data_IF_893837903171
#
_entry.id   IF_893837903171
#
_cell.length_a   1.000
_cell.length_b   1.000
_cell.length_c   1.000
_cell.angle_alpha   90.00
_cell.angle_beta   90.00
_cell.angle_gamma   90.00
#
_symmetry.space_group_name_H-M   'P 1'
#
loop_
_entity.id
_entity.type
_entity.pdbx_description
1 polymer ?
#
# COMPACT_ATOMS: atom_id res chain seq x y z
N UNK A 1 -9.84 23.48 -32.81
CA UNK A 1 -8.30 23.54 -32.52
C UNK A 1 -8.03 21.86 -31.72
N UNK A 2 -7.38 20.77 -32.49
CA UNK A 2 -6.94 20.00 -31.39
C UNK A 2 -5.90 20.54 -30.42
N UNK A 3 -6.43 19.98 -29.05
CA UNK A 3 -5.19 20.06 -27.77
C UNK A 3 -4.35 18.71 -27.81
N UNK A 4 -3.13 19.52 -28.66
CA UNK A 4 -1.55 19.02 -28.81
C UNK A 4 -1.12 19.25 -27.64
N UNK A 5 -0.15 17.84 -27.23
CA UNK A 5 0.90 17.92 -25.45
C UNK A 5 1.78 17.04 -26.17
N UNK A 6 3.39 17.36 -25.63
CA UNK A 6 4.45 16.42 -25.67
C UNK A 6 3.70 14.93 -25.05
N UNK A 7 2.94 15.18 -23.61
CA UNK A 7 3.21 14.42 -22.75
C UNK A 7 1.46 14.24 -22.10
N UNK A 8 0.56 13.19 -22.51
CA UNK A 8 -0.57 12.81 -21.59
C UNK A 8 -0.62 11.91 -20.38
N UNK A 9 -0.82 12.07 -19.50
CA UNK A 9 -0.96 11.00 -18.49
C UNK A 9 -2.59 11.22 -18.43
N UNK A 10 -2.58 9.58 -18.26
CA UNK A 10 -3.84 9.20 -17.81
C UNK A 10 -4.30 8.48 -16.90
N UNK A 11 -4.87 9.45 -16.01
CA UNK A 11 -5.33 9.24 -14.16
C UNK A 11 -4.25 9.73 -13.47
N UNK A 12 -4.70 10.49 -12.30
CA UNK A 12 -3.94 11.72 -11.74
C UNK A 12 -3.32 11.32 -9.66
N UNK A 13 -3.50 9.62 -9.73
CA UNK A 13 -2.76 8.57 -8.87
C UNK A 13 -1.42 9.34 -8.50
N UNK A 14 -0.63 8.41 -7.93
CA UNK A 14 0.44 8.97 -6.89
C UNK A 14 1.58 9.22 -8.25
N UNK A 15 1.84 7.88 -8.85
CA UNK A 15 2.31 7.83 -10.42
C UNK A 15 2.27 8.75 -11.37
N UNK A 16 1.07 9.09 -11.22
CA UNK A 16 0.38 10.46 -12.69
C UNK A 16 0.57 11.13 -12.37
N UNK A 17 0.56 12.02 -10.94
CA UNK A 17 0.56 13.02 -10.76
C UNK A 17 2.06 13.91 -10.92
N UNK A 18 2.93 13.13 -10.04
CA UNK A 18 3.98 13.14 -10.54
C UNK A 18 4.75 12.83 -11.38
N UNK A 19 4.12 11.81 -12.52
CA UNK A 19 4.72 12.15 -14.15
C UNK A 19 4.48 13.66 -14.64
N UNK A 20 3.35 13.74 -14.46
CA UNK A 20 2.85 15.17 -14.99
C UNK A 20 3.82 15.95 -14.49
N UNK A 21 4.22 16.07 -13.33
CA UNK A 21 4.71 17.61 -12.86
C UNK A 21 5.96 17.29 -12.97
N UNK A 22 6.63 16.21 -13.12
CA UNK A 22 8.21 15.95 -13.67
C UNK A 22 8.50 16.28 -15.03
N UNK A 23 7.25 16.02 -16.01
CA UNK A 23 7.42 16.03 -17.42
C UNK A 23 7.27 17.67 -17.60
N UNK A 24 6.49 18.55 -17.09
CA UNK A 24 6.37 19.88 -17.12
C UNK A 24 7.03 20.71 -16.57
N UNK A 25 8.75 20.01 -15.61
CA UNK A 25 9.63 20.53 -14.76
C UNK A 25 10.75 20.27 -15.59
N UNK A 26 10.84 19.28 -16.66
CA UNK A 26 11.29 18.86 -18.01
C UNK A 26 11.46 19.65 -19.14
N UNK A 27 10.25 20.86 -18.83
CA UNK A 27 9.77 21.75 -20.45
C UNK A 27 8.56 21.24 -21.25
N UNK A 28 8.04 19.94 -20.67
CA UNK A 28 7.33 19.26 -21.98
C UNK A 28 5.60 19.85 -21.85
N UNK A 29 4.99 19.99 -22.44
CA UNK A 29 3.82 20.41 -22.41
C UNK A 29 3.16 19.61 -22.21
N UNK A 30 2.61 19.59 -20.71
CA UNK A 30 1.33 18.14 -19.96
C UNK A 30 0.19 18.43 -20.04
N UNK A 31 -0.87 17.27 -20.31
CA UNK A 31 -1.49 17.46 -19.68
C UNK A 31 -2.33 15.94 -18.84
N UNK A 32 -3.06 16.09 -17.64
CA UNK A 32 -3.33 14.81 -16.87
C UNK A 32 -4.98 14.98 -16.77
N UNK A 33 -5.45 13.72 -17.88
CA UNK A 33 -6.87 13.15 -17.66
C UNK A 33 -7.33 12.58 -16.37
N UNK A 34 -7.83 12.94 -15.23
CA UNK A 34 -8.98 12.02 -14.62
C UNK A 34 -10.02 12.18 -14.51
N UNK A 35 -11.04 11.05 -14.31
CA UNK A 35 -11.87 10.72 -14.31
C UNK A 35 -12.83 11.24 -12.72
N UNK A 36 -12.17 11.23 -11.79
CA UNK A 36 -12.47 11.35 -10.73
C UNK A 36 -11.70 12.35 -9.72
N UNK A 37 -11.61 11.85 -9.07
CA UNK A 37 -10.62 13.17 -7.64
C UNK A 37 -9.30 12.59 -8.09
N UNK A 38 -8.85 14.27 -7.97
CA UNK A 38 -7.42 14.37 -8.21
C UNK A 38 -6.46 13.42 -6.92
N UNK A 39 -5.39 13.16 -7.26
CA UNK A 39 -4.45 11.94 -6.39
C UNK A 39 -4.58 10.85 -5.79
N UNK A 40 -5.84 10.05 -7.33
CA UNK A 40 -6.25 8.73 -7.09
C UNK A 40 -6.73 8.12 -5.68
N UNK A 41 -6.55 6.44 -5.83
CA UNK A 41 -7.26 6.07 -5.22
C UNK A 41 -6.24 6.17 -3.53
N UNK A 42 -5.34 6.20 -3.71
CA UNK A 42 -4.12 6.69 -2.52
C UNK A 42 -4.38 7.81 -1.65
N UNK A 43 -4.60 9.06 -1.82
CA UNK A 43 -5.32 10.19 -1.44
C UNK A 43 -6.56 10.62 -0.96
N UNK A 44 -7.45 9.47 -1.82
CA UNK A 44 -8.93 9.86 -1.64
C UNK A 44 -9.49 8.75 -0.85
N UNK A 45 -9.00 7.17 -1.38
CA UNK A 45 -9.23 6.40 -1.10
C UNK A 45 -8.72 4.83 -0.19
N UNK A 46 -7.86 5.10 -0.07
CA UNK A 46 -6.17 4.47 0.15
C UNK A 46 -5.13 4.94 1.44
N UNK A 47 -4.20 5.30 0.65
CA UNK A 47 -3.26 5.30 2.01
C UNK A 47 -3.58 6.96 3.16
N UNK A 48 -3.79 7.57 2.32
CA UNK A 48 -4.01 8.95 3.58
C UNK A 48 -5.38 8.93 3.88
N UNK A 49 -6.47 8.29 3.99
CA UNK A 49 -7.77 8.26 4.66
C UNK A 49 -7.39 7.27 5.35
N UNK A 50 -6.86 6.20 5.31
CA UNK A 50 -6.88 4.67 5.96
C UNK A 50 -5.90 5.14 7.66
N UNK A 51 -4.23 6.37 7.29
CA UNK A 51 -3.17 6.47 8.38
C UNK A 51 -4.55 7.62 8.81
N UNK A 52 -5.18 8.64 8.87
CA UNK A 52 -5.81 9.11 9.32
C UNK A 52 -6.97 8.68 10.05
N UNK A 53 -7.37 7.30 9.89
CA UNK A 53 -8.05 6.39 10.60
C UNK A 53 -7.31 5.75 12.16
N UNK A 54 -6.56 5.50 11.28
CA UNK A 54 -5.45 4.54 12.17
C UNK A 54 -4.75 5.11 13.55
N UNK A 55 -4.57 6.97 12.83
CA UNK A 55 -3.91 7.61 13.87
C UNK A 55 -5.21 8.11 15.29
N UNK A 56 -6.02 8.14 14.74
CA UNK A 56 -7.02 7.86 15.68
C UNK A 56 -7.33 7.06 16.32
N UNK A 57 -7.38 5.61 15.77
CA UNK A 57 -6.97 4.63 16.66
C UNK A 57 -6.29 4.74 17.85
N UNK A 58 -4.61 4.72 17.33
CA UNK A 58 -3.59 4.87 18.14
C UNK A 58 -4.09 5.95 19.53
N UNK A 59 -4.68 7.24 19.00
CA UNK A 59 -5.15 8.38 19.70
C UNK A 59 -6.27 7.91 21.14
N UNK A 60 -6.67 6.85 20.45
CA UNK A 60 -7.82 6.20 21.21
C UNK A 60 -7.11 5.31 22.54
N UNK A 61 -6.11 4.59 21.77
CA UNK A 61 -5.63 3.05 22.41
C UNK A 61 -4.66 3.87 23.79
N UNK A 62 -3.54 4.72 23.06
CA UNK A 62 -2.97 5.85 23.89
C UNK A 62 -4.16 6.80 25.22
N UNK A 63 -5.28 6.85 25.18
CA UNK A 63 -6.53 7.25 25.98
C UNK A 63 -6.78 6.08 26.58
N UNK A 64 -6.77 4.68 26.15
CA UNK A 64 -7.32 3.54 27.23
C UNK A 64 -6.03 3.29 27.83
N UNK A 65 -5.31 3.69 28.08
CA UNK A 65 -3.66 3.35 28.75
C UNK A 65 -3.15 4.13 29.15
N UNK A 66 -4.03 5.36 29.30
CA UNK A 66 -3.49 6.79 30.04
C UNK A 66 -3.07 7.05 31.22
N UNK A 67 -3.49 5.61 32.10
CA UNK A 67 -3.51 5.18 33.74
C UNK A 67 -1.86 4.97 33.33
N UNK A 68 -1.36 4.16 32.99
CA UNK A 68 -0.08 3.54 32.74
C UNK A 68 0.96 4.93 32.94
N UNK A 69 0.75 5.72 32.37
CA UNK A 69 1.47 6.93 32.41
C UNK A 69 1.02 7.95 33.58
N UNK A 70 0.28 7.42 34.47
CA UNK A 70 0.23 8.50 35.52
C UNK A 70 -1.22 9.58 35.02
N UNK A 71 -1.94 9.21 34.09
CA UNK A 71 -2.74 10.65 33.97
C UNK A 71 -4.55 9.50 33.61
N UNK A 72 -5.28 10.63 34.38
CA UNK A 72 -6.89 9.81 34.77
C UNK A 72 -7.92 10.23 33.51
N UNK A 73 -7.68 9.64 32.91
CA UNK A 73 -9.28 9.94 31.49
C UNK A 73 -10.13 9.66 31.91
N UNK A 74 -11.84 9.90 31.88
CA UNK A 74 -12.99 9.69 32.60
C UNK A 74 -13.66 9.59 31.06
N UNK A 75 -14.56 8.44 31.23
CA UNK A 75 -15.41 8.56 30.11
C UNK A 75 -15.24 8.80 28.48
N UNK A 76 -13.82 8.39 28.43
CA UNK A 76 -13.66 7.90 26.78
C UNK A 76 -14.31 7.44 25.82
N UNK A 77 -15.47 8.56 25.02
CA UNK A 77 -16.24 8.35 24.19
C UNK A 77 -15.64 8.53 22.45
N UNK A 78 -15.91 7.53 22.03
CA UNK A 78 -15.61 7.96 20.33
C UNK A 78 -17.02 8.20 19.11
N UNK A 79 -16.95 9.42 18.85
CA UNK A 79 -17.46 10.03 17.65
C UNK A 79 -17.29 9.24 16.51
N UNK A 80 -17.88 8.57 16.40
CA UNK A 80 -17.48 7.42 15.17
C UNK A 80 -17.95 8.96 13.71
N UNK A 81 -18.99 9.25 13.36
CA UNK A 81 -19.44 10.21 12.38
C UNK A 81 -18.08 11.19 12.32
N UNK A 82 -17.67 11.73 13.53
CA UNK A 82 -16.50 12.55 13.36
C UNK A 82 -15.33 12.11 13.02
N UNK A 83 -14.87 10.72 13.62
CA UNK A 83 -13.63 9.99 12.86
C UNK A 83 -13.89 9.57 11.64
N UNK A 84 -14.99 9.71 10.59
CA UNK A 84 -15.11 9.42 9.27
C UNK A 84 -14.71 10.56 8.65
N UNK A 85 -15.49 11.66 8.93
CA UNK A 85 -15.47 13.38 8.99
C UNK A 85 -14.41 13.65 8.83
N UNK A 86 -13.55 13.99 9.64
CA UNK A 86 -11.78 13.64 9.52
C UNK A 86 -10.74 13.32 8.71
N UNK A 87 -10.98 11.80 8.72
CA UNK A 87 -10.51 11.27 7.49
C UNK A 87 -10.96 11.51 5.97
N UNK A 88 -11.99 12.52 5.66
CA UNK A 88 -12.54 12.90 4.93
C UNK A 88 -12.09 14.15 4.29
N UNK A 89 -11.95 14.90 5.13
CA UNK A 89 -11.32 16.28 5.25
C UNK A 89 -10.19 16.26 5.19
N UNK A 90 -9.46 15.37 5.32
CA UNK A 90 -7.58 15.29 5.32
C UNK A 90 -7.30 14.92 3.46
N UNK A 91 -8.00 13.97 3.08
CA UNK A 91 -8.22 12.95 2.07
C UNK A 91 -8.56 14.59 0.71
N UNK A 92 -9.93 15.37 1.11
CA UNK A 92 -10.72 16.55 0.41
C UNK A 92 -8.66 17.63 0.09
N UNK A 93 -8.42 18.09 1.76
CA UNK A 93 -7.29 18.87 1.38
C UNK A 93 -5.62 18.78 0.57
N UNK A 94 -5.46 17.44 0.75
CA UNK A 94 -4.87 16.59 -0.24
C UNK A 94 -4.39 16.41 -0.65
N UNK A 95 -5.82 16.33 -1.66
CA UNK A 95 -6.37 16.27 -2.93
C UNK A 95 -6.38 17.33 -3.92
N UNK A 96 -7.13 18.72 -3.28
CA UNK A 96 -6.94 19.98 -3.65
C UNK A 96 -5.50 20.28 -3.77
N UNK A 97 -4.63 20.36 -3.08
CA UNK A 97 -2.87 20.20 -3.29
C UNK A 97 -2.34 19.52 -4.36
N UNK A 98 -2.89 18.51 -5.10
CA UNK A 98 -2.75 18.42 -6.02
C UNK A 98 -2.57 18.93 -7.60
N UNK A 99 -4.09 19.51 -7.35
CA UNK A 99 -4.35 20.65 -8.03
C UNK A 99 -3.85 22.40 -7.94
N UNK A 100 -3.70 22.22 -6.52
CA UNK A 100 -2.71 23.48 -6.76
C UNK A 100 -1.22 23.27 -7.50
N UNK A 101 -0.73 22.12 -7.65
CA UNK A 101 0.80 21.84 -7.73
C UNK A 101 0.38 21.34 -9.64
N UNK A 102 -0.73 21.50 -9.89
CA UNK A 102 -0.45 21.24 -11.47
C UNK A 102 -0.85 22.73 -11.93
N UNK A 103 -1.72 23.28 -11.40
CA UNK A 103 -1.45 24.76 -11.78
C UNK A 103 0.03 25.71 -11.92
N UNK A 104 0.41 25.54 -10.72
CA UNK A 104 1.87 25.82 -9.70
C UNK A 104 2.67 25.05 -11.23
N UNK A 105 2.87 24.19 -11.73
CA UNK A 105 3.81 23.64 -13.23
C UNK A 105 2.83 23.74 -14.69
N UNK A 106 1.77 24.55 -14.84
CA UNK A 106 1.21 25.08 -15.97
C UNK A 106 0.61 23.47 -16.29
N UNK A 107 0.12 22.36 -15.87
CA UNK A 107 -0.22 21.40 -16.44
C UNK A 107 -1.87 21.17 -16.48
N UNK A 108 -2.11 21.21 -17.55
CA UNK A 108 -3.63 21.30 -17.99
C UNK A 108 -4.30 19.98 -17.40
N UNK A 109 -5.15 19.82 -16.46
CA UNK A 109 -6.41 19.36 -15.69
C UNK A 109 -7.09 18.94 -16.74
N UNK A 110 -7.45 17.70 -17.17
CA UNK A 110 -8.82 17.87 -18.10
C UNK A 110 -9.49 16.58 -17.30
N UNK A 111 -10.85 17.06 -17.02
CA UNK A 111 -11.83 16.18 -16.16
C UNK A 111 -12.63 15.37 -17.25
N UNK A 112 -12.69 14.02 -17.23
CA UNK A 112 -13.20 13.13 -17.74
C UNK A 112 -12.78 11.58 -17.97
N UNK A 113 -13.20 10.76 -18.57
CA UNK A 113 -12.67 9.06 -19.12
C UNK A 113 -12.11 9.29 -20.31
N UNK A 114 -10.89 8.73 -20.44
CA UNK A 114 -10.20 8.85 -21.57
C UNK A 114 -9.75 7.38 -22.39
N UNK A 115 -9.99 7.47 -23.23
CA UNK A 115 -9.81 6.17 -24.21
C UNK A 115 -8.64 6.43 -25.15
N UNK A 116 -7.90 5.73 -25.37
CA UNK A 116 -6.96 5.80 -27.01
C UNK A 116 -7.83 5.30 -28.10
N UNK A 117 -7.56 6.52 -28.94
CA UNK A 117 -8.04 6.17 -30.25
C UNK A 117 -7.06 5.00 -31.01
N UNK A 118 -7.55 4.65 -32.17
CA UNK A 118 -6.94 3.89 -33.33
C UNK A 118 -5.42 4.89 -33.61
N UNK A 119 -4.72 4.66 -33.88
CA UNK A 119 -3.55 5.51 -34.43
C UNK A 119 -3.80 5.52 -35.63
N UNK A 120 -3.54 6.59 -36.76
CA UNK A 120 -4.10 7.23 -38.34
C UNK A 120 -2.24 6.38 -39.05
N UNK A 121 -1.41 5.95 -37.99
CA UNK A 121 -0.16 5.83 -38.90
C UNK A 121 0.94 5.88 -37.86
N UNK A 122 2.03 5.36 -38.10
CA UNK A 122 3.33 5.51 -37.88
C UNK A 122 4.09 6.93 -37.62
N UNK A 123 4.33 7.34 -36.38
CA UNK A 123 4.80 8.71 -36.37
C UNK A 123 4.05 10.02 -36.07
N UNK A 124 2.13 9.27 -36.12
CA UNK A 124 1.55 10.42 -35.60
C UNK A 124 1.52 10.26 -34.15
N UNK A 125 0.66 11.72 -34.04
CA UNK A 125 0.42 11.47 -32.40
C UNK A 125 -0.87 10.43 -32.16
N UNK A 126 -0.62 10.18 -30.75
CA UNK A 126 -1.83 9.73 -30.06
C UNK A 126 -2.67 10.34 -29.82
N UNK A 127 -4.03 9.76 -30.06
CA UNK A 127 -5.45 10.57 -30.19
C UNK A 127 -6.12 10.02 -28.94
N UNK A 128 -6.47 10.77 -28.27
CA UNK A 128 -7.17 10.56 -26.57
C UNK A 128 -8.63 10.95 -26.90
N UNK A 129 -9.46 10.02 -27.22
CA UNK A 129 -11.21 10.48 -26.79
C UNK A 129 -10.67 10.88 -25.13
N UNK A 130 -11.28 11.70 -24.67
CA UNK A 130 -11.96 12.63 -23.19
C UNK A 130 -13.69 12.34 -23.22
N UNK A 131 -14.17 11.72 -22.98
CA UNK A 131 -15.24 11.72 -22.44
C UNK A 131 -15.87 11.86 -20.91
N UNK A 132 -16.34 13.58 -20.83
CA UNK A 132 -17.13 14.08 -19.85
C UNK A 132 -18.97 14.88 -19.83
N UNK A 133 -19.51 13.90 -19.01
CA UNK A 133 -20.86 15.88 -18.78
C UNK A 133 -21.81 15.10 -20.60
N UNK A 134 -21.49 13.73 -21.39
CA UNK A 134 -22.24 13.38 -22.37
C UNK A 134 -21.42 14.21 -23.21
N UNK A 135 -20.29 15.20 -23.12
CA UNK A 135 -19.72 15.65 -24.41
C UNK A 135 -18.48 14.73 -24.55
N UNK A 136 -17.87 14.63 -25.70
CA UNK A 136 -16.37 13.83 -26.14
C UNK A 136 -15.71 15.06 -27.04
N UNK A 137 -14.31 14.98 -26.28
CA UNK A 137 -13.32 15.96 -27.24
C UNK A 137 -12.17 15.08 -27.71
N UNK A 138 -11.26 15.35 -28.44
CA UNK A 138 -10.05 14.32 -28.91
C UNK A 138 -9.05 15.28 -28.57
N UNK A 139 -7.82 15.19 -27.85
CA UNK A 139 -6.81 15.33 -27.46
C UNK A 139 -5.30 14.64 -28.11
N UNK A 140 -4.38 15.30 -28.43
CA UNK A 140 -3.39 14.29 -28.90
C UNK A 140 -2.55 14.72 -28.43
N UNK A 141 -0.91 13.78 -28.54
CA UNK A 141 0.03 13.60 -27.71
C UNK A 141 1.11 12.88 -28.39
N UNK A 142 2.28 13.31 -28.42
CA UNK A 142 3.56 12.62 -28.79
C UNK A 142 3.72 11.40 -27.59
N UNK A 143 3.23 11.50 -26.82
CA UNK A 143 3.70 9.86 -25.31
C UNK A 143 2.13 9.86 -24.32
N UNK A 144 2.13 9.11 -24.09
CA UNK A 144 0.68 9.05 -23.21
C UNK A 144 1.67 7.64 -22.10
N UNK A 145 0.97 8.52 -21.05
CA UNK A 145 1.50 8.27 -19.91
C UNK A 145 0.02 7.00 -19.30
N UNK A 146 -0.09 5.87 -19.22
CA UNK A 146 -1.35 5.19 -18.26
C UNK A 146 -0.87 4.42 -17.03
N UNK A 147 -1.44 5.42 -16.33
CA UNK A 147 -1.60 5.97 -14.68
C UNK A 147 -2.73 5.34 -14.17
N UNK A 148 -3.84 4.40 -14.60
CA UNK A 148 -5.44 4.68 -14.34
C UNK A 148 -5.07 3.27 -13.06
N UNK A 149 -4.07 2.78 -12.48
CA UNK A 149 -4.03 2.53 -11.21
C UNK A 149 -5.07 1.11 -11.44
N UNK A 150 -5.68 0.40 -10.26
CA UNK A 150 -6.43 -0.67 -10.15
C UNK A 150 -7.61 -0.27 -8.96
N UNK A 151 -8.80 -1.20 -8.76
CA UNK A 151 -9.61 -1.08 -8.09
C UNK A 151 -10.17 -2.87 -7.27
N UNK A 152 -10.56 -2.27 -5.80
CA UNK A 152 -11.15 -3.80 -5.04
C UNK A 152 -10.99 -4.93 -6.33
N UNK A 153 -10.73 -6.55 -5.94
CA UNK A 153 -10.92 -7.31 -6.25
C UNK A 153 -12.23 -7.94 -6.11
N UNK A 154 -13.09 -8.40 -6.70
CA UNK A 154 -14.40 -9.36 -6.12
C UNK A 154 -14.07 -10.41 -6.44
N UNK A 155 -14.17 -11.80 -5.73
CA UNK A 155 -14.58 -13.30 -5.49
C UNK A 155 -15.83 -13.45 -6.53
N UNK A 156 -15.27 -14.92 -7.03
CA UNK A 156 -16.16 -15.67 -7.69
C UNK A 156 -17.56 -15.65 -6.74
N UNK A 157 -19.07 -15.96 -6.41
CA UNK A 157 -19.84 -16.46 -5.30
C UNK A 157 -20.31 -14.81 -4.30
N UNK A 158 -19.29 -13.84 -4.09
CA UNK A 158 -19.46 -12.69 -3.49
C UNK A 158 -19.58 -11.59 -3.95
N UNK A 159 -21.09 -11.07 -4.18
CA UNK A 159 -20.74 -9.40 -5.02
C UNK A 159 -21.08 -8.80 -3.67
N UNK A 160 -20.08 -7.85 -3.89
CA UNK A 160 -19.98 -6.43 -3.21
C UNK A 160 -21.23 -5.65 -3.44
N UNK A 161 -22.65 -5.22 -2.46
CA UNK A 161 -23.57 -4.72 -2.33
C UNK A 161 -23.29 -3.52 -1.92
N UNK A 162 -22.64 -3.05 -1.18
CA UNK A 162 -22.64 -1.37 -0.87
C UNK A 162 -22.43 -1.51 0.35
N UNK A 163 -23.65 -2.06 1.20
CA UNK A 163 -24.17 -2.57 2.59
C UNK A 163 -24.16 -3.29 3.27
N UNK A 164 -23.85 -4.10 3.15
CA UNK A 164 -23.56 -5.39 4.07
C UNK A 164 -22.39 -6.03 3.55
N UNK A 165 -22.10 -6.22 2.51
CA UNK A 165 -20.93 -7.32 2.16
C UNK A 165 -19.91 -5.99 1.13
N UNK A 166 -18.73 -5.41 1.41
CA UNK A 166 -18.29 -4.28 1.36
C UNK A 166 -16.65 -4.33 1.09
N UNK A 167 -16.72 -3.19 0.49
CA UNK A 167 -14.82 -2.91 -0.21
C UNK A 167 -14.42 -1.64 0.72
N UNK A 168 -13.20 -1.40 0.80
CA UNK A 168 -12.06 -0.42 1.29
C UNK A 168 -13.26 1.17 1.04
N UNK A 169 -13.34 1.38 0.00
CA UNK A 169 -14.04 3.16 0.09
C UNK A 169 -15.08 2.90 1.17
N UNK A 170 -16.12 1.76 0.91
CA UNK A 170 -17.35 1.71 2.24
C UNK A 170 -16.41 1.58 3.38
N UNK A 171 -16.14 0.58 3.76
CA UNK A 171 -15.63 1.07 5.39
C UNK A 171 -14.43 2.21 5.81
N UNK A 172 -14.26 2.87 4.97
CA UNK A 172 -14.08 4.68 5.38
C UNK A 172 -15.35 5.48 4.83
N UNK A 173 -16.13 4.91 4.89
CA UNK A 173 -17.28 6.10 5.05
C UNK A 173 -18.66 5.21 5.50
N UNK A 174 -18.77 4.31 6.30
CA UNK A 174 -19.99 3.99 7.32
C UNK A 174 -20.69 5.09 8.11
N UNK A 175 -21.77 5.06 7.90
CA UNK A 175 -22.89 6.03 8.81
C UNK A 175 -22.32 6.04 10.14
N UNK A 176 -22.53 4.62 10.56
CA UNK A 176 -22.16 4.26 11.69
C UNK A 176 -21.61 3.34 12.19
N UNK A 177 -20.77 3.17 13.50
CA UNK A 177 -19.64 1.72 13.89
C UNK A 177 -20.73 0.52 13.85
N UNK A 178 -20.35 -0.55 13.19
CA UNK A 178 -20.78 -1.73 12.96
C UNK A 178 -20.61 -2.85 14.74
N UNK A 179 -21.33 -3.21 15.12
CA UNK A 179 -20.62 -4.52 16.37
C UNK A 179 -20.00 -5.74 15.92
N UNK A 180 -19.77 -6.04 14.60
CA UNK A 180 -18.90 -6.97 14.17
C UNK A 180 -19.00 -7.06 12.89
N UNK A 181 -17.57 -7.47 12.59
CA UNK A 181 -17.01 -7.06 10.69
C UNK A 181 -16.43 -8.61 10.91
N UNK A 182 -16.30 -9.00 9.81
CA UNK A 182 -15.66 -10.12 8.94
C UNK A 182 -14.83 -9.37 7.88
N UNK A 183 -13.77 -9.70 8.07
CA UNK A 183 -12.57 -9.41 6.96
C UNK A 183 -12.18 -10.40 6.08
N UNK A 184 -12.41 -10.34 5.12
CA UNK A 184 -11.87 -11.39 4.47
C UNK A 184 -10.44 -10.92 3.47
N UNK A 185 -9.45 -11.80 3.71
CA UNK A 185 -8.42 -11.40 3.49
C UNK A 185 -7.14 -10.62 4.46
N UNK A 186 -6.23 -11.34 4.81
CA UNK A 186 -5.00 -10.93 5.62
C UNK A 186 -3.78 -9.63 5.25
N UNK A 187 -3.78 -9.38 4.06
CA UNK A 187 -2.98 -8.71 3.10
C UNK A 187 -2.77 -7.17 3.79
N UNK A 188 -2.41 -6.32 3.90
CA UNK A 188 -2.13 -4.82 4.20
C UNK A 188 -3.24 -3.99 4.56
N UNK A 189 -4.16 -4.28 3.78
CA UNK A 189 -6.00 -3.68 3.56
C UNK A 189 -6.33 -3.98 4.76
N UNK A 190 -6.11 -5.28 4.87
CA UNK A 190 -7.56 -6.52 5.44
C UNK A 190 -6.93 -6.41 6.91
N UNK A 191 -5.74 -6.04 7.57
CA UNK A 191 -4.83 -6.22 8.71
C UNK A 191 -4.88 -4.67 9.49
N UNK A 192 -5.17 -3.72 8.13
CA UNK A 192 -4.80 -2.49 8.82
C UNK A 192 -6.80 -2.18 9.31
N UNK A 193 -7.48 -2.87 8.65
CA UNK A 193 -9.16 -2.19 8.50
C UNK A 193 -9.01 -2.73 9.95
N UNK A 194 -8.63 -4.01 10.42
CA UNK A 194 -9.02 -4.77 11.46
C UNK A 194 -8.52 -4.14 12.67
N UNK A 195 -7.23 -3.78 12.45
CA UNK A 195 -6.92 -3.23 13.79
C UNK A 195 -7.50 -1.66 13.82
N UNK A 196 -8.19 -1.04 12.97
CA UNK A 196 -8.94 0.41 13.32
C UNK A 196 -9.66 0.09 13.85
N UNK A 197 -10.77 -0.79 13.53
CA UNK A 197 -12.63 -1.30 13.80
C UNK A 197 -12.01 -1.66 15.33
N UNK A 198 -11.17 -2.79 15.33
CA UNK A 198 -10.76 -3.20 17.05
C UNK A 198 -10.90 -2.13 17.76
N UNK A 199 -9.76 -1.28 17.77
CA UNK A 199 -9.40 -0.08 18.33
C UNK A 199 -10.58 0.46 19.01
N UNK A 200 -11.61 0.68 17.97
CA UNK A 200 -13.18 1.24 18.12
C UNK A 200 -13.96 0.27 18.80
N UNK A 201 -13.45 -1.13 19.51
CA UNK A 201 -14.36 -1.73 20.26
C UNK A 201 -15.54 -2.74 19.34
N UNK A 202 -15.32 -2.60 17.53
CA UNK A 202 -15.69 -3.65 17.09
C UNK A 202 -15.15 -5.18 17.17
N UNK A 203 -16.25 -6.17 16.97
CA UNK A 203 -15.77 -7.75 17.02
C UNK A 203 -15.25 -7.97 15.68
N UNK A 204 -13.82 -8.32 15.75
CA UNK A 204 -13.33 -7.95 14.51
C UNK A 204 -12.89 -9.46 14.08
N UNK A 205 -12.93 -10.65 13.25
CA UNK A 205 -12.35 -11.83 12.31
C UNK A 205 -11.91 -11.60 11.64
N UNK A 206 -10.85 -12.12 11.10
CA UNK A 206 -9.77 -12.05 9.61
C UNK A 206 -10.31 -13.56 8.91
N UNK A 207 -10.34 -13.81 7.97
CA UNK A 207 -10.23 -14.78 7.08
C UNK A 207 -9.70 -14.88 5.76
N UNK A 208 -8.51 -15.62 5.96
CA UNK A 208 -7.27 -15.61 4.89
C UNK A 208 -7.75 -17.37 4.21
N UNK A 209 -7.08 -17.22 2.97
CA UNK A 209 -6.87 -18.53 2.57
C UNK A 209 -5.48 -18.97 2.52
N UNK A 210 -4.25 -17.89 2.91
CA UNK A 210 -3.23 -18.78 2.95
C UNK A 210 -3.12 -19.18 4.60
N UNK A 211 -2.21 -20.01 5.13
CA UNK A 211 -1.83 -20.27 6.34
C UNK A 211 -1.63 -19.50 7.27
N UNK A 212 -1.43 -18.11 7.16
CA UNK A 212 -1.02 -16.86 8.06
C UNK A 212 -1.13 -15.72 7.58
N UNK A 213 -1.33 -14.94 8.70
CA UNK A 213 -1.46 -13.60 8.68
C UNK A 213 -0.44 -12.75 7.60
N UNK A 214 -0.84 -11.64 6.57
CA UNK A 214 0.23 -10.91 6.17
C UNK A 214 0.78 -11.71 5.19
N UNK A 215 0.94 -12.64 4.62
CA UNK A 215 1.72 -13.50 4.00
C UNK A 215 2.77 -13.04 3.22
N UNK A 216 3.02 -12.85 2.67
CA UNK A 216 4.32 -11.65 2.00
C UNK A 216 5.48 -11.49 2.95
N UNK A 217 5.23 -10.96 4.27
CA UNK A 217 5.84 -10.71 5.04
C UNK A 217 7.08 -11.89 5.94
N UNK A 218 7.85 -11.83 6.37
CA UNK A 218 8.37 -13.06 6.94
C UNK A 218 7.92 -13.46 7.89
N UNK A 219 8.12 -14.79 8.08
CA UNK A 219 7.76 -16.13 8.92
C UNK A 219 7.11 -15.99 10.29
N UNK A 220 8.41 -15.03 11.20
CA UNK A 220 8.14 -14.51 12.44
C UNK A 220 7.68 -13.15 12.63
N UNK A 221 7.62 -12.28 11.30
CA UNK A 221 6.59 -11.13 11.41
C UNK A 221 5.05 -11.30 11.20
N UNK A 222 4.78 -12.49 11.24
CA UNK A 222 3.35 -12.78 10.69
C UNK A 222 3.01 -13.46 12.30
N UNK A 223 3.79 -14.59 12.65
CA UNK A 223 4.01 -14.72 13.98
C UNK A 223 3.76 -14.32 14.82
N UNK A 224 4.77 -13.21 14.88
CA UNK A 224 4.30 -12.03 15.82
C UNK A 224 3.36 -11.02 15.85
N UNK A 225 2.50 -10.54 14.72
CA UNK A 225 1.50 -10.06 14.38
C UNK A 225 0.10 -10.97 15.22
N UNK A 226 -0.03 -11.88 14.66
CA UNK A 226 -0.87 -13.32 14.97
C UNK A 226 -1.04 -12.97 16.29
N UNK A 227 0.00 -13.28 17.18
CA UNK A 227 0.19 -13.12 18.89
C UNK A 227 -0.40 -11.74 19.50
N UNK A 228 -0.07 -10.70 18.30
CA UNK A 228 -0.51 -9.06 18.85
C UNK A 228 -1.77 -8.93 18.44
N UNK A 229 -2.75 -9.93 17.80
CA UNK A 229 -3.92 -9.56 17.09
C UNK A 229 -4.68 -10.61 18.44
N UNK A 230 -3.94 -11.48 18.76
CA UNK A 230 -5.23 -12.69 19.70
C UNK A 230 -5.37 -11.34 20.91
N UNK A 231 -3.61 -11.36 21.37
CA UNK A 231 -3.23 -10.34 22.46
C UNK A 231 -5.16 -9.29 22.31
N UNK A 232 -5.40 -8.90 21.73
CA UNK A 232 -6.26 -7.32 20.77
C UNK A 232 -7.62 -8.31 21.28
N UNK A 233 -8.05 -9.34 21.08
CA UNK A 233 -9.03 -9.88 20.85
C UNK A 233 -9.82 -9.66 19.12
N UNK A 234 -8.63 -9.57 18.61
CA UNK A 234 -8.72 -9.77 16.80
C UNK A 234 -8.24 -11.43 16.41
N UNK A 235 -9.79 -12.15 15.82
CA UNK A 235 -9.58 -13.49 15.79
C UNK A 235 -9.18 -13.64 14.26
N UNK A 236 -8.76 -15.03 14.05
CA UNK A 236 -8.00 -15.11 12.95
C UNK A 236 -8.35 -16.92 12.52
N UNK A 237 -8.96 -16.86 11.17
CA UNK A 237 -8.90 -17.82 11.01
C UNK A 237 -8.49 -18.45 9.86
N UNK A 238 -7.19 -18.74 9.72
CA UNK A 238 -5.92 -18.50 8.51
C UNK A 238 -6.61 -19.92 7.83
N UNK A 239 -5.94 -20.63 6.46
CA UNK A 239 -6.03 -21.76 5.73
C UNK A 239 -7.40 -21.72 5.60
N UNK A 240 -8.20 -21.18 5.83
CA UNK A 240 -9.35 -20.85 5.25
C UNK A 240 -9.98 -20.24 3.70
N UNK A 241 -11.32 -20.43 3.02
CA UNK A 241 -11.85 -19.59 1.84
C UNK A 241 -13.48 -19.22 2.87
N UNK A 242 -13.62 -18.47 1.83
CA UNK A 242 -15.13 -17.96 1.73
C UNK A 242 -15.45 -18.67 0.88
N UNK A 243 -16.78 -19.40 0.82
CA UNK A 243 -17.58 -19.56 -0.65
C UNK A 243 -18.29 -19.18 -0.90
N UNK A 244 -19.49 -18.78 -0.23
CA UNK A 244 -20.17 -17.74 -0.38
C UNK A 244 -20.60 -16.83 0.85
N UNK A 245 -21.21 -15.99 0.54
CA UNK A 245 -21.81 -14.73 1.65
C UNK A 245 -23.18 -13.89 1.08
N UNK A 246 -23.92 -14.16 2.17
CA UNK A 246 -25.67 -13.49 1.91
C UNK A 246 -25.67 -12.73 2.19
N UNK A 247 -26.72 -11.78 2.26
CA UNK A 247 -27.02 -10.72 3.23
C UNK A 247 -28.27 -11.03 4.16
N UNK A 248 -28.22 -10.90 5.29
CA UNK A 248 -29.34 -11.44 5.92
C UNK A 248 -30.62 -10.01 6.44
N UNK A 249 -31.27 -10.23 7.28
CA UNK A 249 -32.20 -8.71 7.61
C UNK A 249 -31.29 -7.93 8.45
N UNK A 250 -30.47 -8.32 9.30
CA UNK A 250 -29.74 -7.55 10.30
C UNK A 250 -28.27 -7.85 9.68
N UNK A 251 -27.28 -8.35 9.49
CA UNK A 251 -25.79 -8.78 8.65
C UNK A 251 -25.68 -9.33 7.49
N UNK A 252 -24.64 -10.44 7.60
CA UNK A 252 -24.17 -11.05 6.46
C UNK A 252 -23.71 -12.35 7.47
N UNK A 253 -24.95 -13.70 6.40
CA UNK A 253 -24.06 -15.06 6.63
C UNK A 253 -23.06 -15.58 5.50
N UNK A 254 -22.06 -16.01 6.40
CA UNK A 254 -20.93 -16.09 5.55
C UNK A 254 -20.25 -17.65 5.55
N UNK A 255 -20.36 -18.09 4.63
CA UNK A 255 -20.07 -19.47 4.50
C UNK A 255 -18.44 -20.27 4.24
N UNK A 256 -17.82 -20.50 4.82
CA UNK A 256 -16.27 -20.78 4.85
C UNK A 256 -15.90 -22.38 5.05
N UNK A 257 -14.96 -22.63 4.55
CA UNK A 257 -14.05 -24.03 4.69
C UNK A 257 -12.71 -24.20 4.64
N UNK A 258 -12.16 -24.90 5.37
CA UNK A 258 -10.64 -25.32 4.97
C UNK A 258 -9.91 -25.02 3.92
N UNK A 259 -9.21 -24.57 3.72
CA UNK A 259 -8.59 -24.48 1.83
C UNK A 259 -8.25 -25.81 1.78
N UNK A 260 -7.89 -26.65 2.23
CA UNK A 260 -7.56 -27.84 1.17
C UNK A 260 -8.96 -29.17 1.65
N UNK A 261 -10.01 -28.70 1.75
CA UNK A 261 -11.19 -28.67 1.95
C UNK A 261 -11.19 -29.67 3.64
N UNK A 262 -12.72 -30.00 3.51
CA UNK A 262 -13.04 -30.47 4.57
C UNK A 262 -14.47 -29.88 5.05
N UNK A 263 -14.94 -30.02 6.45
CA UNK A 263 -16.45 -29.61 6.92
C UNK A 263 -16.47 -27.90 6.92
N UNK A 264 -18.26 -27.64 6.49
CA UNK A 264 -17.86 -26.55 6.07
C UNK A 264 -18.28 -25.77 7.45
N UNK A 265 -18.24 -24.55 7.62
CA UNK A 265 -18.72 -24.02 8.88
C UNK A 265 -19.12 -22.26 8.24
N UNK A 266 -20.18 -21.49 9.04
CA UNK A 266 -20.79 -20.72 8.88
C UNK A 266 -20.54 -19.20 9.81
N UNK A 267 -20.18 -18.31 9.47
CA UNK A 267 -19.74 -17.03 10.64
C UNK A 267 -20.92 -16.11 9.88
N UNK A 268 -21.26 -15.09 10.87
CA UNK A 268 -22.53 -13.92 11.14
C UNK A 268 -21.46 -12.84 11.56
N UNK A 269 -22.12 -11.85 10.60
CA UNK A 269 -21.84 -10.59 11.69
C UNK A 269 -22.27 -9.37 10.98
N UNK A 270 -22.33 -8.34 11.34
CA UNK A 270 -22.97 -7.14 11.20
C UNK A 270 -22.48 -6.70 9.22
N UNK A 271 -21.18 -6.85 9.19
CA UNK A 271 -20.14 -6.52 7.90
C UNK A 271 -19.73 -7.71 7.66
N UNK A 272 -19.35 -7.90 5.99
CA UNK A 272 -18.21 -8.41 5.63
C UNK A 272 -17.43 -7.46 4.41
N UNK A 273 -16.28 -7.47 5.37
CA UNK A 273 -15.21 -6.52 4.48
C UNK A 273 -14.32 -7.31 3.31
N UNK A 274 -14.26 -7.16 2.29
CA UNK A 274 -14.14 -7.85 1.09
C UNK A 274 -12.24 -7.14 0.93
N UNK A 275 -11.77 -7.70 1.41
CA UNK A 275 -10.03 -7.25 1.23
C UNK A 275 -8.93 -8.12 0.28
N UNK A 276 -9.38 -8.77 -0.67
CA UNK A 276 -8.30 -9.83 -1.23
C UNK A 276 -7.91 -9.58 -2.42
N UNK A 277 -6.77 -8.13 -2.46
CA UNK A 277 -6.55 -7.78 -3.59
C UNK A 277 -6.95 -6.82 -4.46
N UNK A 278 -6.15 -6.47 -5.75
CA UNK A 278 -7.08 -5.18 -6.37
C UNK A 278 -6.46 -5.99 -8.19
N UNK A 279 -7.93 -5.65 -8.89
CA UNK A 279 -7.58 -5.72 -10.18
C UNK A 279 -7.35 -4.43 -10.90
N UNK A 280 -6.65 -4.45 -12.19
CA UNK A 280 -5.97 -3.21 -12.97
C UNK A 280 -7.46 -2.59 -13.43
N UNK A 281 -7.13 -1.52 -13.92
CA UNK A 281 -8.11 -0.59 -14.56
C UNK A 281 -7.71 -0.38 -16.08
N UNK A 282 -7.94 -1.49 -16.87
CA UNK A 282 -7.36 -1.85 -18.24
C UNK A 282 -8.88 -1.44 -18.93
N UNK A 283 -9.96 -1.92 -18.60
CA UNK A 283 -11.19 -2.01 -19.43
C UNK A 283 -11.52 -0.18 -19.94
N UNK A 284 -11.94 -0.56 -21.69
CA UNK A 284 -12.40 0.52 -22.73
C UNK A 284 -11.34 1.34 -22.35
N UNK A 285 -10.10 1.13 -21.89
CA UNK A 285 -9.08 2.41 -22.52
C UNK A 285 -8.76 2.81 -23.78
N UNK A 286 -9.15 1.44 -24.74
CA UNK A 286 -8.50 1.14 -26.27
C UNK A 286 -7.40 0.34 -26.55
N UNK A 287 -6.86 -0.28 -25.44
CA UNK A 287 -5.70 -0.95 -25.45
C UNK A 287 -5.32 -1.97 -26.65
N UNK A 288 -6.45 -2.46 -27.24
CA UNK A 288 -6.09 -3.66 -28.34
C UNK A 288 -5.76 -2.95 -29.82
N UNK A 289 -6.15 -1.46 -29.80
CA UNK A 289 -6.26 -0.55 -30.89
C UNK A 289 -4.38 -0.64 -31.00
N UNK A 290 -3.87 -0.71 -29.94
CA UNK A 290 -2.43 -0.07 -29.96
C UNK A 290 -1.38 -1.95 -29.54
N UNK A 291 -2.09 -2.76 -29.55
CA UNK A 291 -1.68 -4.28 -29.56
C UNK A 291 -0.73 -4.52 -28.22
N UNK A 292 -1.07 -3.43 -26.69
CA UNK A 292 -0.84 -3.67 -25.28
C UNK A 292 -1.45 -4.81 -24.92
N UNK A 293 -0.29 -5.64 -24.35
CA UNK A 293 -0.41 -7.31 -23.84
C UNK A 293 -0.70 -6.95 -22.63
N UNK A 294 -1.96 -7.63 -22.12
CA UNK A 294 -1.61 -8.11 -20.63
C UNK A 294 -1.79 -9.36 -20.17
N UNK A 295 -1.35 -9.26 -18.77
CA UNK A 295 -0.94 -10.74 -18.12
C UNK A 295 -2.22 -10.59 -16.90
N UNK A 296 -2.77 -11.53 -16.81
CA UNK A 296 -3.86 -11.46 -15.76
C UNK A 296 -4.48 -9.95 -15.43
N UNK A 297 -4.80 -9.23 -16.67
CA UNK A 297 -5.56 -7.77 -16.21
C UNK A 297 -4.26 -7.00 -16.24
N UNK A 298 -3.33 -6.77 -15.98
CA UNK A 298 -2.29 -6.04 -15.87
C UNK A 298 -1.82 -5.66 -17.38
N UNK A 299 -1.18 -4.24 -17.26
CA UNK A 299 -0.30 -4.04 -18.35
C UNK A 299 0.84 -4.65 -18.50
N UNK A 300 1.83 -5.44 -19.75
CA UNK A 300 2.77 -5.88 -19.42
C UNK A 300 3.51 -4.13 -20.22
N UNK A 301 4.80 -3.91 -19.48
CA UNK A 301 6.08 -3.26 -20.27
C UNK A 301 7.01 -3.87 -19.94
N UNK A 302 8.22 -3.10 -20.93
CA UNK A 302 9.41 -3.80 -20.75
C UNK A 302 9.97 -2.82 -19.45
N UNK A 303 11.42 -3.48 -19.20
CA UNK A 303 11.85 -2.97 -18.34
C UNK A 303 11.92 -1.32 -18.40
N UNK A 304 11.78 -0.72 -19.20
CA UNK A 304 11.88 0.81 -19.05
C UNK A 304 10.20 1.51 -18.98
N UNK A 305 9.17 0.54 -18.47
CA UNK A 305 7.99 0.73 -18.63
C UNK A 305 7.37 1.24 -19.95
N UNK A 306 7.85 0.82 -20.93
CA UNK A 306 7.13 1.09 -22.13
C UNK A 306 6.20 -0.42 -22.48
N UNK A 307 4.53 0.11 -22.83
CA UNK A 307 4.01 -1.09 -23.26
C UNK A 307 3.68 -0.69 -25.35
N UNK A 308 4.29 0.08 -25.67
CA UNK A 308 3.95 0.70 -26.59
C UNK A 308 4.99 2.22 -27.69
N UNK A 309 4.92 2.05 -29.02
CA UNK A 309 5.34 3.22 -29.52
C UNK A 309 5.15 4.04 -28.64
N UNK A 310 5.73 5.20 -28.04
CA UNK A 310 5.43 6.47 -27.32
C UNK A 310 4.24 6.06 -25.82
N UNK A 311 4.01 4.71 -25.99
CA UNK A 311 3.54 4.55 -24.86
C UNK A 311 3.59 3.62 -23.57
N UNK A 312 3.17 3.89 -22.47
CA UNK A 312 4.08 3.79 -21.42
C UNK A 312 3.17 3.64 -20.27
N UNK A 313 3.45 2.50 -19.24
CA UNK A 313 2.68 2.36 -18.07
C UNK A 313 3.01 2.47 -16.72
N UNK A 314 2.71 2.89 -15.41
CA UNK A 314 3.11 2.99 -14.45
C UNK A 314 2.26 2.34 -13.43
N UNK A 315 2.66 2.28 -12.12
CA UNK A 315 2.01 1.93 -11.04
C UNK A 315 0.90 1.02 -11.09
N UNK A 316 -0.51 0.94 -10.08
CA UNK A 316 -1.03 -0.61 -10.04
C UNK A 316 -2.12 -0.85 -11.04
N UNK A 317 -1.63 -0.13 -12.69
CA UNK A 317 -2.40 -1.00 -13.62
C UNK A 317 -1.21 -1.94 -14.38
N UNK A 318 0.34 -1.80 -13.68
CA UNK A 318 0.95 -2.59 -14.17
C UNK A 318 1.27 -3.72 -13.06
N UNK A 319 0.80 -3.32 -12.16
CA UNK A 319 0.95 -4.84 -10.56
C UNK A 319 1.99 -4.10 -10.04
N UNK A 320 2.21 -3.18 -9.82
CA UNK A 320 3.18 -3.02 -8.71
C UNK A 320 2.95 -2.18 -7.57
N UNK A 321 1.42 -2.43 -7.20
CA UNK A 321 0.65 -1.76 -5.95
C UNK A 321 1.10 -0.91 -4.90
N UNK A 322 2.39 0.06 -4.72
CA UNK A 322 2.93 0.61 -4.40
C UNK A 322 2.56 2.67 -4.31
N UNK A 323 2.08 3.05 -3.76
CA UNK A 323 2.33 4.78 -4.17
C UNK A 323 3.39 5.11 -4.30
N UNK A 324 4.67 5.06 -3.58
CA UNK A 324 6.26 5.67 -3.89
C UNK A 324 6.71 4.55 -4.68
N UNK A 325 6.72 3.31 -5.32
CA UNK A 325 6.87 2.80 -6.24
C UNK A 325 6.29 3.26 -7.51
N UNK A 326 4.89 3.25 -8.09
CA UNK A 326 4.60 4.45 -8.65
C UNK A 326 4.77 5.93 -9.12
N UNK A 327 4.83 6.48 -7.94
CA UNK A 327 5.96 7.72 -7.97
C UNK A 327 7.50 7.69 -8.64
N UNK A 328 8.28 6.68 -7.94
CA UNK A 328 9.54 6.58 -8.76
C UNK A 328 9.36 6.31 -10.59
N UNK A 329 8.54 5.43 -10.53
CA UNK A 329 8.12 5.11 -11.83
C UNK A 329 7.88 6.34 -12.66
N UNK A 330 6.80 6.98 -12.17
CA UNK A 330 6.70 8.16 -12.74
C UNK A 330 7.52 9.24 -13.59
N UNK A 331 8.95 8.72 -12.03
CA UNK A 331 10.08 10.53 -12.22
C UNK A 331 10.76 9.70 -13.25
N UNK A 332 10.98 8.66 -13.47
CA UNK A 332 12.28 7.66 -14.65
C UNK A 332 10.88 7.67 -15.67
N UNK A 333 10.06 7.33 -16.02
CA UNK A 333 9.68 7.52 -17.33
C UNK A 333 9.65 9.45 -17.80
N UNK A 334 8.87 9.80 -17.06
CA UNK A 334 9.04 11.60 -17.70
C UNK A 334 10.57 11.70 -17.92
N UNK A 335 11.69 11.60 -16.91
CA UNK A 335 12.80 11.56 -17.79
C UNK A 335 13.33 10.85 -19.11
N UNK A 336 12.93 9.54 -19.34
CA UNK A 336 13.32 8.56 -20.13
C UNK A 336 12.39 9.89 -21.20
N UNK A 337 10.75 10.24 -21.28
CA UNK A 337 10.57 10.84 -22.52
C UNK A 337 11.32 12.18 -22.87
N UNK A 338 12.04 12.80 -21.53
CA UNK A 338 12.50 13.75 -21.53
C UNK A 338 13.82 13.86 -22.81
N UNK A 339 14.48 12.40 -22.16
CA UNK A 339 15.78 11.96 -23.25
C UNK A 339 16.42 12.63 -21.73
N UNK A 340 16.77 12.81 -21.04
CA UNK A 340 17.66 12.54 -19.91
C UNK A 340 18.11 11.57 -18.95
N UNK A 341 18.91 12.00 -18.51
CA UNK A 341 19.87 10.78 -17.50
C UNK A 341 18.80 10.59 -16.49
N UNK A 342 18.11 9.19 -16.67
CA UNK A 342 17.33 8.50 -15.86
C UNK A 342 17.72 7.17 -15.01
N UNK A 343 17.03 7.38 -13.29
CA UNK A 343 18.00 6.10 -13.19
C UNK A 343 16.87 4.85 -13.02
N UNK A 344 17.17 3.66 -12.87
CA UNK A 344 16.04 2.84 -13.19
C UNK A 344 15.73 2.54 -11.79
N UNK A 345 14.69 1.83 -11.67
CA UNK A 345 13.81 1.78 -10.28
C UNK A 345 14.03 0.46 -9.75
N UNK A 346 14.93 0.46 -8.51
CA UNK A 346 15.61 -0.39 -7.91
C UNK A 346 14.43 -1.30 -7.47
N UNK A 347 13.62 -2.31 -8.04
CA UNK A 347 12.89 -2.44 -7.47
C UNK A 347 12.92 -3.72 -6.56
N UNK A 348 14.74 -4.36 -6.29
CA UNK A 348 14.64 -5.19 -5.34
C UNK A 348 14.93 -4.12 -3.61
N UNK A 349 14.63 -2.98 -4.20
CA UNK A 349 15.16 -2.04 -2.79
C UNK A 349 13.77 -1.79 -2.56
N UNK A 350 12.44 -1.88 -2.95
CA UNK A 350 11.36 -1.37 -2.08
C UNK A 350 10.84 -1.57 -1.12
N UNK A 351 10.88 -0.82 -0.12
CA UNK A 351 10.46 -0.75 1.25
C UNK A 351 8.49 -1.30 0.97
N UNK A 352 8.28 -2.02 1.98
CA UNK A 352 6.72 -2.27 1.84
C UNK A 352 6.36 -1.78 3.83
N UNK A 353 5.15 -1.20 4.36
CA UNK A 353 5.03 -0.80 5.49
C UNK A 353 3.53 -1.24 5.75
N UNK A 354 2.95 -2.07 6.58
CA UNK A 354 1.51 -2.04 7.17
C UNK A 354 1.55 -1.79 8.06
N UNK A 355 0.13 -0.42 8.00
CA UNK A 355 0.09 0.49 9.56
C UNK A 355 -0.80 -0.21 10.61
N UNK A 356 -1.13 -1.51 10.55
CA UNK A 356 -1.80 -1.86 11.63
C UNK A 356 -0.90 -1.74 12.99
N UNK A 357 -1.21 -1.95 14.25
CA UNK A 357 -1.05 -2.05 15.15
C UNK A 357 -0.61 -3.08 16.56
N UNK A 358 0.63 -3.97 16.18
CA UNK A 358 2.11 -2.71 15.60
C UNK A 358 1.77 -2.79 14.50
N UNK A 359 2.67 -1.83 13.89
CA UNK A 359 3.75 -1.53 12.74
C UNK A 359 4.09 -2.78 12.06
N UNK A 360 4.23 -3.10 10.51
CA UNK A 360 4.99 -3.75 9.93
C UNK A 360 5.74 -3.18 9.15
N UNK A 361 7.29 -3.27 8.67
CA UNK A 361 7.84 -2.76 7.34
C UNK A 361 8.78 -4.00 7.19
N UNK A 362 8.92 -3.80 6.31
CA UNK A 362 9.99 -4.91 5.14
C UNK A 362 10.57 -4.19 4.21
N UNK A 363 12.13 -4.56 3.55
CA UNK A 363 12.87 -4.30 2.19
C UNK A 363 13.37 -5.77 2.07
N UNK A 364 13.65 -6.17 0.44
CA UNK A 364 14.13 -7.10 -0.18
C UNK A 364 13.75 -8.43 0.30
N UNK A 365 14.73 -9.41 0.58
CA UNK A 365 14.17 -10.98 0.64
C UNK A 365 14.17 -11.52 2.10
N UNK A 366 13.00 -12.00 2.13
CA UNK A 366 12.63 -12.59 3.86
C UNK A 366 13.82 -13.98 3.78
N UNK A 367 14.12 -14.06 4.72
CA UNK A 367 15.12 -15.42 5.18
C UNK A 367 14.78 -16.90 4.65
N UNK A 368 13.46 -16.96 4.52
CA UNK A 368 12.96 -18.32 3.57
C UNK A 368 12.78 -18.07 2.23
N UNK A 369 12.61 -16.90 1.36
CA UNK A 369 13.24 -16.70 0.35
C UNK A 369 14.68 -16.89 -0.31
N UNK A 370 15.62 -16.35 1.07
CA UNK A 370 16.84 -16.16 0.51
C UNK A 370 17.20 -17.53 0.25
N UNK A 371 17.00 -18.41 1.37
CA UNK A 371 17.20 -19.55 1.43
C UNK A 371 16.42 -20.33 0.56
N UNK A 372 15.98 -20.36 -0.01
CA UNK A 372 15.23 -21.12 -1.30
C UNK A 372 16.04 -20.55 -2.82
N UNK A 373 16.69 -19.32 -3.00
CA UNK A 373 17.42 -19.48 -3.43
C UNK A 373 18.86 -19.30 -3.52
N UNK A 374 19.30 -20.30 -2.48
CA UNK A 374 20.30 -20.80 -2.04
C UNK A 374 21.40 -19.92 -1.83
N UNK A 375 20.94 -18.18 -1.12
CA UNK A 375 22.33 -17.18 -0.70
C UNK A 375 22.18 -17.40 0.72
N UNK A 376 24.11 -17.22 0.62
CA UNK A 376 24.41 -17.84 1.65
C UNK A 376 24.16 -16.38 3.00
N UNK A 377 23.49 -16.78 3.83
CA UNK A 377 22.97 -15.68 4.90
C UNK A 377 23.58 -15.85 6.31
N UNK A 378 23.59 -14.45 6.94
CA UNK A 378 23.69 -14.32 8.51
C UNK A 378 22.25 -13.65 8.73
N UNK A 379 21.93 -13.79 9.80
CA UNK A 379 20.58 -13.06 10.68
C UNK A 379 20.46 -13.05 11.49
N UNK A 380 20.16 -11.89 12.11
CA UNK A 380 20.30 -11.33 13.18
C UNK A 380 18.46 -10.42 13.93
N UNK A 381 18.05 -10.59 14.73
CA UNK A 381 17.06 -10.29 15.49
C UNK A 381 17.39 -9.39 16.61
N UNK A 382 16.70 -8.22 16.89
CA UNK A 382 17.03 -7.40 18.09
C UNK A 382 15.18 -7.25 18.46
N UNK A 383 14.89 -7.48 19.78
CA UNK A 383 13.52 -7.44 20.56
C UNK A 383 13.75 -5.97 21.45
N UNK A 384 12.29 -5.48 20.62
CA UNK A 384 12.61 -3.87 21.21
C UNK A 384 12.15 -3.90 22.74
N UNK A 385 11.69 -5.41 23.23
CA UNK A 385 12.06 -5.19 24.89
C UNK A 385 13.16 -4.99 25.73
N UNK A 386 14.43 -5.31 24.66
CA UNK A 386 16.11 -5.05 25.49
C UNK A 386 15.93 -3.24 24.97
N UNK A 387 15.21 -2.24 24.52
CA UNK A 387 16.15 -0.76 24.07
C UNK A 387 14.91 -0.26 25.39
N UNK A 388 15.92 0.43 26.08
CA UNK A 388 15.59 1.63 27.14
C UNK A 388 14.18 2.45 26.39
N UNK A 389 14.12 2.72 25.16
CA UNK A 389 13.42 3.65 24.81
C UNK A 389 11.57 3.18 24.82
N UNK A 390 12.16 1.83 24.45
CA UNK A 390 10.68 0.79 24.13
C UNK A 390 10.23 0.56 25.54
N UNK A 391 10.91 0.76 26.40
CA UNK A 391 10.19 0.32 27.69
C UNK A 391 9.83 1.97 28.38
N UNK A 392 10.27 2.59 28.06
CA UNK A 392 10.10 4.08 28.69
C UNK A 392 8.70 4.53 27.78
N UNK A 393 8.53 4.30 26.55
CA UNK A 393 7.12 4.35 25.66
C UNK A 393 6.46 3.28 26.03
N UNK A 394 6.34 2.36 26.66
CA UNK A 394 5.71 1.56 26.97
C UNK A 394 5.20 0.32 25.78
N UNK A 395 6.08 0.66 25.18
CA UNK A 395 5.74 -0.27 23.84
C UNK A 395 7.02 -1.30 23.44
N UNK A 396 7.01 -2.37 24.52
CA UNK A 396 8.11 -3.44 24.28
C UNK A 396 8.03 -4.63 23.20
N UNK A 397 6.68 -4.47 22.76
CA UNK A 397 6.92 -5.63 21.85
C UNK A 397 7.40 -5.26 20.58
N UNK A 398 7.44 -6.35 19.79
CA UNK A 398 7.58 -6.60 18.15
C UNK A 398 9.70 -6.55 18.50
N UNK A 399 9.74 -6.58 17.11
CA UNK A 399 11.60 -6.60 17.06
C UNK A 399 11.76 -6.40 15.48
N UNK A 400 13.21 -6.21 15.37
CA UNK A 400 13.78 -5.87 13.91
C UNK A 400 14.52 -7.64 14.02
N UNK A 401 14.41 -7.56 12.41
CA UNK A 401 15.14 -8.66 11.89
C UNK A 401 15.88 -8.15 10.74
N UNK A 402 17.32 -8.18 10.66
CA UNK A 402 18.21 -8.73 9.31
C UNK A 402 18.54 -9.66 8.87
N UNK A 403 18.73 -9.81 7.37
CA UNK A 403 19.40 -10.66 7.10
C UNK A 403 20.51 -9.96 6.07
N UNK A 404 21.60 -10.74 6.21
CA UNK A 404 22.99 -10.01 5.76
C UNK A 404 23.43 -11.36 4.72
N UNK A 405 24.36 -10.73 3.94
CA UNK A 405 24.79 -11.95 2.93
C UNK A 405 25.65 -12.23 3.35
N UNK A 406 26.59 -13.72 3.53
CA UNK A 406 27.34 -14.21 4.70
C UNK A 406 28.59 -13.82 3.84
N UNK A 407 28.93 -13.42 2.84
CA UNK A 407 29.96 -13.19 2.28
C UNK A 407 30.62 -12.11 1.69
N UNK A 408 29.43 -11.37 0.91
CA UNK A 408 30.07 -9.64 0.94
C UNK A 408 29.55 -8.64 1.79
N UNK A 409 28.41 -9.29 2.73
CA UNK A 409 28.32 -8.46 3.87
C UNK A 409 27.14 -7.64 3.61
N UNK A 410 26.79 -7.69 2.19
CA UNK A 410 25.35 -7.06 1.80
C UNK A 410 23.82 -7.17 2.50
N UNK A 411 23.10 -5.91 2.55
CA UNK A 411 21.67 -6.71 3.24
C UNK A 411 20.99 -6.74 2.11
N UNK A 412 20.42 -8.73 2.46
CA UNK A 412 19.44 -8.99 1.66
C UNK A 412 18.42 -8.52 1.93
N UNK A 413 18.26 -8.83 3.13
CA UNK A 413 16.73 -7.98 3.66
C UNK A 413 16.34 -7.52 4.69
N UNK A 414 15.34 -7.42 5.18
CA UNK A 414 15.12 -6.48 6.84
C UNK A 414 13.37 -6.69 7.02
N UNK A 415 13.33 -7.06 7.92
CA UNK A 415 12.04 -7.38 8.74
C UNK A 415 11.50 -7.16 9.73
N UNK A 416 10.92 -5.63 9.94
CA UNK A 416 10.39 -5.35 11.34
C UNK A 416 9.14 -5.19 11.73
N UNK A 417 8.66 -5.29 12.57
CA UNK A 417 7.24 -5.72 13.47
C UNK A 417 7.26 -4.62 15.11
N UNK A 418 6.73 -3.63 15.02
CA UNK A 418 6.65 -2.85 16.49
C UNK A 418 6.35 -1.37 16.32
N UNK A 419 7.14 -0.55 17.22
CA UNK A 419 7.02 0.78 17.11
C UNK A 419 7.60 1.81 16.14
N UNK A 420 7.22 2.65 15.34
CA UNK A 420 8.13 3.22 14.31
C UNK A 420 8.81 2.78 13.30
N UNK A 421 8.64 1.28 13.11
CA UNK A 421 8.97 0.17 12.39
C UNK A 421 8.85 1.28 10.91
N UNK A 422 7.70 1.91 10.43
CA UNK A 422 7.60 2.37 9.14
C UNK A 422 8.16 3.35 8.94
N UNK A 423 8.74 4.33 9.71
CA UNK A 423 10.02 5.15 9.78
C UNK A 423 11.23 4.69 10.12
N UNK A 424 10.90 3.69 10.81
CA UNK A 424 12.86 3.06 10.51
C UNK A 424 13.44 1.86 9.11
N UNK A 425 12.22 1.85 8.91
CA UNK A 425 12.89 0.97 7.35
C UNK A 425 13.24 2.00 6.11
N UNK A 426 13.59 3.60 6.75
CA UNK A 426 14.06 4.15 5.83
C UNK A 426 16.00 3.88 5.86
N UNK A 427 16.23 3.58 6.76
CA UNK A 427 17.45 3.46 6.97
C UNK A 427 18.19 2.00 6.52
N UNK A 428 17.72 1.08 6.63
CA UNK A 428 17.69 -0.24 5.81
C UNK A 428 17.51 -0.19 4.71
N UNK A 429 16.49 0.72 4.00
CA UNK A 429 16.40 0.82 2.63
C UNK A 429 17.35 1.41 1.95
N UNK A 430 18.02 2.01 2.46
CA UNK A 430 19.48 3.12 2.42
C UNK A 430 20.52 2.02 2.01
N UNK A 431 20.67 1.82 3.23
CA UNK A 431 21.77 0.59 3.22
C UNK A 431 21.52 -0.55 2.04
N UNK A 432 19.91 -1.04 2.20
CA UNK A 432 20.10 -1.97 0.59
C UNK A 432 20.43 -1.20 -0.22
N UNK A 433 19.75 0.06 -0.95
CA UNK A 433 19.90 0.76 -2.01
C UNK A 433 21.36 0.99 -2.42
N UNK A 434 22.53 1.49 -1.18
CA UNK A 434 23.90 2.02 -1.47
C UNK A 434 25.02 0.93 -1.29
N UNK A 435 24.64 -0.59 -0.62
CA UNK A 435 25.04 -1.63 -0.90
C UNK A 435 25.97 -1.66 0.63
N UNK A 436 25.47 -1.11 1.47
CA UNK A 436 26.67 -0.83 2.76
C UNK A 436 26.27 -2.41 3.49
N UNK A 437 27.31 -2.50 3.99
CA UNK A 437 27.54 -3.47 4.78
C UNK A 437 27.21 -3.63 6.34
N UNK A 438 27.31 -4.38 7.01
CA UNK A 438 26.74 -4.83 8.00
C UNK A 438 27.34 -4.09 8.93
N UNK A 439 28.85 -4.27 9.45
CA UNK A 439 29.70 -3.08 9.85
C UNK A 439 29.57 -1.88 9.56
N UNK A 440 29.45 -1.24 8.65
CA UNK A 440 29.00 0.25 8.53
C UNK A 440 27.82 0.65 9.67
N UNK A 441 26.59 0.04 9.04
CA UNK A 441 25.47 0.28 10.36
C UNK A 441 26.28 -0.48 11.72
N UNK A 442 26.91 -0.92 12.01
CA UNK A 442 27.27 -1.75 13.47
C UNK A 442 27.91 -0.34 13.79
N UNK A 443 28.68 0.23 13.29
CA UNK A 443 29.49 1.40 13.62
C UNK A 443 29.48 3.07 13.40
N UNK A 444 28.03 2.80 12.77
CA UNK A 444 27.24 3.96 13.03
C UNK A 444 26.54 4.36 14.23
N UNK A 445 26.76 5.96 14.39
CA UNK A 445 26.62 6.31 16.29
C UNK A 445 25.05 6.42 15.94
N UNK A 446 23.91 5.20 16.45
CA UNK A 446 22.90 5.72 16.33
C UNK A 446 22.86 6.47 18.07
N UNK A 447 21.65 7.72 17.91
CA UNK A 447 21.01 8.56 18.70
C UNK A 447 20.39 7.34 20.22
N UNK A 448 21.07 7.91 21.08
CA UNK A 448 20.44 7.44 22.63
C UNK A 448 19.38 8.24 23.25
N UNK A 449 18.26 7.81 23.86
CA UNK A 449 17.87 6.86 23.48
C UNK A 449 16.76 6.53 22.46
N UNK A 450 17.09 5.70 21.62
CA UNK A 450 15.96 5.75 20.18
C UNK A 450 15.99 4.15 19.89
N UNK A 451 14.63 4.25 18.89
CA UNK A 451 14.10 2.98 18.63
C UNK A 451 15.17 2.49 17.37
N UNK A 452 15.19 3.25 16.44
CA UNK A 452 16.72 3.24 15.44
C UNK A 452 18.26 2.13 16.25
N UNK A 453 18.37 2.01 17.37
CA UNK A 453 19.27 1.59 18.26
C UNK A 453 19.28 0.28 18.35
N UNK A 454 18.01 -0.68 17.96
CA UNK A 454 17.55 -2.06 17.51
C UNK A 454 18.12 -2.51 15.79
N UNK A 455 17.87 -1.40 15.14
CA UNK A 455 18.99 -1.62 13.85
C UNK A 455 20.63 -1.84 13.65
N UNK A 456 21.19 -1.36 14.61
CA UNK A 456 22.41 -1.65 15.16
C UNK A 456 22.52 -3.48 15.94
N UNK A 457 22.10 -3.03 16.82
CA UNK A 457 21.55 -4.54 18.04
C UNK A 457 21.33 -5.89 16.93
N UNK A 458 20.44 -5.62 16.08
CA UNK A 458 20.05 -6.70 14.98
C UNK A 458 21.26 -7.05 14.31
N UNK A 459 22.08 -6.25 13.42
CA UNK A 459 23.44 -6.49 12.76
C UNK A 459 24.38 -6.68 13.43
N UNK A 460 24.68 -6.26 15.20
CA UNK A 460 25.54 -7.08 15.86
C UNK A 460 25.78 -8.31 16.13
N UNK A 461 24.21 -8.76 16.26
CA UNK A 461 23.88 -10.26 16.56
C UNK A 461 23.74 -10.76 15.10
N UNK A 462 23.62 -10.72 14.14
CA UNK A 462 23.87 -11.28 13.15
C UNK A 462 25.78 -11.60 12.91
N UNK A 463 26.17 -11.10 13.65
CA UNK A 463 27.92 -11.19 13.27
C UNK A 463 28.93 -11.62 14.43
N UNK A 464 27.57 -12.05 15.69
CA UNK A 464 27.79 -12.35 16.56
C UNK A 464 28.21 -12.02 17.72
N UNK A 465 28.57 -10.08 17.79
CA UNK A 465 29.03 -9.37 18.86
C UNK A 465 27.56 -8.75 19.59
N UNK A 466 26.52 -9.12 19.89
CA UNK A 466 25.57 -8.33 20.48
C UNK A 466 25.88 -8.11 22.29
N UNK A 467 25.95 -6.82 22.26
CA UNK A 467 26.36 -6.13 23.56
C UNK A 467 24.89 -6.62 24.94
N UNK A 468 23.48 -6.05 23.97
CA UNK A 468 22.26 -5.84 24.90
C UNK A 468 21.41 -6.76 25.02
N UNK A 469 21.93 -8.11 24.04
CA UNK A 469 20.98 -9.50 24.08
C UNK A 469 21.46 -10.50 25.57
#
# INVERSE_FOLDING_TARGET
MSDTYDVVVIGSGPGGYVAAIRCAQLGLKTACIERAELGGICLNWGCIPTKALLKTAEVLEHAHRAKEFGILVDNVRVDFPAVIKRSRDISEKISKGVGFLFKKNKIDSIAGTAKLLPRSGPWKPHQIEVSANNAKRTVEAKHVILATGARARSLPGITIDGERIIEYRKAMTLPSQPKSMVVLGAGAIGVEFASFYRSLGVEVMIVEFLPRLVPNEDAEVSKELSRAFDKRGIKSLVGHKVTSAEKTGTGVKISVEPANGGEKSSLEADILLVAVGVQANTENLGLEAHNIQLDRGFIKTDAENKCGDGLWAIGDVIGRGLAHVASAEGVFVAEKIANVHAEPVRYDAIPACTYCYPEIASVGLTEDKAKAQNIPIKVGRFPFRALARATASGEPNGFIKVVWHAETGALVGAHLIGPAVTDLIAELTLAKTTEVNAESLIYTIHAHPTFAEAIKGASEEAVGHAIDL
#
